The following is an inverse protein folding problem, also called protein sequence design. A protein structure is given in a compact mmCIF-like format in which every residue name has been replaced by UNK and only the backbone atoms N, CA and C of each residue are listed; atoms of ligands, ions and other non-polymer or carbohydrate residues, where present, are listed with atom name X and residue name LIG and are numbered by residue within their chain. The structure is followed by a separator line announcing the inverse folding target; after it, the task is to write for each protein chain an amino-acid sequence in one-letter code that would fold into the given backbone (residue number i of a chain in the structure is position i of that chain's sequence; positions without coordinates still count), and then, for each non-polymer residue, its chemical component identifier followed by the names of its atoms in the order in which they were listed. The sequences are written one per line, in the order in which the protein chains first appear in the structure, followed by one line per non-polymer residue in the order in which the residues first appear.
data_IF_335460109929
#
_entry.id   IF_335460109929
#
_cell.length_a   1.000
_cell.length_b   1.000
_cell.length_c   1.000
_cell.angle_alpha   90.00
_cell.angle_beta   90.00
_cell.angle_gamma   90.00
#
_symmetry.space_group_name_H-M   'P 1'
#
loop_
_entity.id
_entity.type
_entity.pdbx_description
1 polymer ?
#
# COMPACT_ATOMS: atom_id res chain seq x y z
N UNK A 1 24.74 53.59 -9.53
CA UNK A 1 24.12 52.05 -8.83
C UNK A 1 24.72 50.94 -9.06
N UNK A 2 25.59 50.32 -9.78
CA UNK A 2 26.38 49.52 -9.73
C UNK A 2 27.20 49.24 -8.68
N UNK A 3 28.13 50.60 -7.99
CA UNK A 3 29.31 50.56 -7.17
C UNK A 3 28.38 50.89 -5.93
N UNK A 4 26.96 51.19 -5.74
CA UNK A 4 26.30 51.54 -4.28
C UNK A 4 26.08 50.04 -3.61
N UNK A 5 25.67 49.44 -4.68
CA UNK A 5 25.17 47.78 -4.28
C UNK A 5 26.86 46.09 -4.33
N UNK A 6 27.47 47.19 -4.76
CA UNK A 6 28.83 46.33 -4.96
C UNK A 6 28.95 45.12 -5.30
N UNK A 7 28.10 45.06 -6.74
CA UNK A 7 27.95 44.15 -7.86
C UNK A 7 28.30 44.83 -9.25
N UNK A 8 29.19 43.90 -10.24
CA UNK A 8 29.46 44.18 -11.46
C UNK A 8 28.55 45.15 -12.63
N UNK A 9 28.96 46.11 -13.26
CA UNK A 9 28.31 46.21 -13.96
C UNK A 9 27.76 45.18 -14.81
N UNK A 10 28.46 44.65 -15.93
CA UNK A 10 27.64 43.61 -16.59
C UNK A 10 26.80 42.47 -15.67
N UNK A 11 27.09 41.77 -14.77
CA UNK A 11 26.24 41.48 -13.80
C UNK A 11 24.73 42.14 -13.41
N UNK A 12 25.01 43.44 -13.42
CA UNK A 12 23.75 44.53 -13.39
C UNK A 12 22.61 44.53 -14.28
N UNK A 13 23.35 44.91 -15.41
CA UNK A 13 22.64 44.16 -16.97
C UNK A 13 22.19 43.50 -17.55
N UNK A 14 23.26 41.98 -17.01
CA UNK A 14 22.16 40.62 -16.85
C UNK A 14 21.11 40.57 -16.55
N UNK A 15 21.14 41.03 -14.67
CA UNK A 15 20.06 40.36 -14.28
C UNK A 15 18.89 41.55 -14.80
N UNK A 16 19.25 42.66 -15.61
CA UNK A 16 18.10 43.60 -15.89
C UNK A 16 17.51 42.66 -16.90
N UNK A 17 17.91 42.37 -18.01
CA UNK A 17 17.87 41.87 -19.37
C UNK A 17 17.31 39.66 -18.97
N UNK A 18 17.89 39.59 -17.68
CA UNK A 18 17.07 37.96 -17.73
C UNK A 18 15.47 38.18 -16.41
N UNK A 19 15.77 39.38 -15.57
CA UNK A 19 14.65 39.67 -14.50
C UNK A 19 13.47 38.87 -14.90
N UNK A 20 12.55 38.96 -16.30
CA UNK A 20 11.49 38.30 -16.74
C UNK A 20 11.73 37.00 -16.99
N UNK A 21 12.85 36.18 -17.12
CA UNK A 21 12.95 34.80 -17.11
C UNK A 21 12.81 34.08 -15.51
N UNK A 22 13.06 35.13 -14.83
CA UNK A 22 13.46 34.58 -13.34
C UNK A 22 11.66 34.28 -12.75
N UNK A 23 11.14 35.52 -13.02
CA UNK A 23 9.64 35.66 -13.20
C UNK A 23 8.89 34.44 -13.65
N UNK A 24 9.01 34.37 -14.78
CA UNK A 24 8.06 33.30 -15.50
C UNK A 24 8.59 31.75 -14.93
N UNK A 25 10.02 31.40 -14.46
CA UNK A 25 10.38 30.47 -13.98
C UNK A 25 9.97 30.38 -12.56
N UNK A 26 9.62 31.58 -11.37
CA UNK A 26 8.93 31.44 -10.60
C UNK A 26 7.31 30.84 -10.57
N UNK A 27 6.63 31.85 -11.23
CA UNK A 27 5.56 31.33 -11.93
C UNK A 27 5.07 29.94 -12.19
N UNK A 28 5.98 29.65 -13.19
CA UNK A 28 5.65 27.88 -13.37
C UNK A 28 6.11 26.68 -11.59
N UNK A 29 6.75 27.31 -11.37
CA UNK A 29 7.17 26.89 -9.80
C UNK A 29 5.64 26.61 -8.83
N UNK A 30 5.10 28.30 -8.77
CA UNK A 30 3.81 28.04 -8.30
C UNK A 30 3.17 26.95 -8.49
N UNK A 31 3.19 27.11 -10.02
CA UNK A 31 1.37 26.11 -10.43
C UNK A 31 1.99 25.10 -10.56
N UNK A 32 3.27 24.43 -10.42
CA UNK A 32 3.49 22.64 -10.04
C UNK A 32 3.53 23.14 -8.49
N UNK A 33 4.23 23.96 -7.64
CA UNK A 33 4.11 23.58 -6.30
C UNK A 33 2.03 23.54 -6.06
N UNK A 34 1.21 24.27 -6.37
CA UNK A 34 -0.18 24.31 -6.28
C UNK A 34 -0.86 23.03 -6.77
N UNK A 35 -0.12 22.20 -7.70
CA UNK A 35 -0.84 21.20 -8.19
C UNK A 35 -0.27 19.52 -7.42
N UNK A 36 1.18 19.86 -6.75
CA UNK A 36 1.29 19.25 -6.12
C UNK A 36 0.75 19.00 -4.68
N UNK A 37 0.46 20.25 -4.08
CA UNK A 37 0.42 20.61 -3.01
C UNK A 37 -1.73 19.83 -3.13
N UNK A 38 -2.46 20.29 -4.12
CA UNK A 38 -3.70 19.83 -4.39
C UNK A 38 -3.67 18.06 -4.44
N UNK A 39 -2.74 17.47 -4.86
CA UNK A 39 -2.78 15.83 -5.12
C UNK A 39 -2.52 15.51 -3.71
N UNK A 40 -1.55 16.18 -2.76
CA UNK A 40 -1.08 15.28 -1.78
C UNK A 40 -2.00 15.71 -0.89
N UNK A 41 -2.74 16.50 -0.39
CA UNK A 41 -4.19 17.12 0.18
C UNK A 41 -4.96 16.07 -0.12
N UNK A 42 -5.72 15.46 -1.40
CA UNK A 42 -6.72 14.79 -2.07
C UNK A 42 -6.42 13.13 -1.29
N UNK A 43 -5.02 13.13 -1.60
CA UNK A 43 -4.69 11.93 -1.05
C UNK A 43 -4.46 11.81 0.75
N UNK A 44 -4.62 12.58 1.15
CA UNK A 44 -4.59 12.94 2.45
C UNK A 44 -3.07 12.84 3.43
N UNK A 45 -2.62 13.44 3.14
CA UNK A 45 -1.15 13.31 3.13
C UNK A 45 -0.15 11.70 3.07
N UNK A 46 -0.75 10.90 2.33
CA UNK A 46 0.02 9.41 2.33
C UNK A 46 0.31 9.33 0.90
N UNK A 47 0.93 10.53 0.06
CA UNK A 47 1.91 10.21 -0.63
C UNK A 47 3.40 10.73 -0.94
N UNK A 48 4.13 10.24 -1.36
CA UNK A 48 5.42 11.08 -1.16
C UNK A 48 5.45 11.50 -2.71
N UNK A 49 6.99 11.55 -2.87
CA UNK A 49 7.26 12.33 -4.41
C UNK A 49 6.84 11.52 -5.34
N UNK A 50 7.42 9.97 -5.48
CA UNK A 50 7.03 8.87 -6.78
C UNK A 50 5.60 8.67 -6.67
N UNK A 51 4.96 8.54 -5.51
CA UNK A 51 3.14 8.31 -6.25
C UNK A 51 2.77 9.65 -6.63
N UNK A 52 2.55 11.16 -6.12
CA UNK A 52 2.39 11.92 -6.14
C UNK A 52 2.98 12.22 -7.97
N UNK A 53 3.93 11.94 -8.52
CA UNK A 53 4.55 11.89 -10.17
C UNK A 53 3.54 11.36 -11.01
N UNK A 54 3.36 9.89 -10.36
CA UNK A 54 2.34 9.07 -11.28
C UNK A 54 1.01 9.65 -11.27
N UNK A 55 0.65 10.19 -10.61
CA UNK A 55 -0.60 10.82 -10.42
C UNK A 55 -0.94 12.42 -11.06
N UNK A 56 0.52 13.02 -11.40
CA UNK A 56 0.22 14.30 -11.50
C UNK A 56 0.11 13.64 -13.68
N UNK A 57 1.27 12.55 -13.82
CA UNK A 57 1.28 12.25 -14.69
C UNK A 57 0.22 11.93 -15.81
N UNK A 58 -0.58 10.91 -14.49
CA UNK A 58 -2.25 10.22 -14.99
C UNK A 58 -2.71 11.64 -15.59
N UNK A 59 -2.87 12.46 -15.09
CA UNK A 59 -3.56 13.77 -15.36
C UNK A 59 -3.27 14.57 -16.48
N UNK A 60 -1.83 14.10 -16.87
CA UNK A 60 -1.38 14.74 -18.48
C UNK A 60 0.02 15.29 -18.20
N UNK A 61 0.20 15.98 -16.68
CA UNK A 61 1.26 16.43 -16.04
C UNK A 61 2.54 15.98 -16.06
N UNK A 62 3.77 15.85 -16.37
CA UNK A 62 4.65 14.80 -16.86
C UNK A 62 5.95 15.51 -15.67
N UNK A 63 6.17 15.43 -14.88
CA UNK A 63 7.34 15.86 -14.33
C UNK A 63 8.22 14.90 -13.71
N UNK A 64 9.50 15.19 -13.49
CA UNK A 64 10.57 14.06 -12.80
C UNK A 64 9.97 14.18 -11.36
N UNK A 65 10.55 13.06 -10.65
CA UNK A 65 10.21 12.79 -9.46
C UNK A 65 11.17 13.44 -8.69
N UNK A 66 12.36 13.79 -8.76
CA UNK A 66 13.43 14.93 -8.25
C UNK A 66 12.48 16.46 -8.10
N UNK A 67 11.92 16.63 -8.95
CA UNK A 67 11.26 18.06 -9.24
C UNK A 67 9.77 18.29 -8.41
N UNK A 68 9.33 16.88 -8.52
CA UNK A 68 8.30 16.67 -7.46
C UNK A 68 8.45 16.75 -5.99
N UNK A 69 9.93 16.36 -5.87
CA UNK A 69 10.26 16.34 -3.83
C UNK A 69 10.62 17.48 -3.76
N UNK A 70 11.18 18.70 -4.90
CA UNK A 70 11.77 19.46 -4.35
C UNK A 70 10.76 20.75 -4.39
N UNK A 71 9.37 20.49 -4.87
CA UNK A 71 8.76 21.20 -4.55
C UNK A 71 7.61 20.82 -3.09
N UNK A 72 7.49 19.45 -2.43
CA UNK A 72 7.40 18.94 -1.66
C UNK A 72 8.45 19.78 -0.44
N UNK A 73 9.57 19.77 -0.48
CA UNK A 73 10.59 20.12 0.41
C UNK A 73 10.12 21.46 0.50
N UNK A 74 10.04 22.47 -0.69
CA UNK A 74 9.64 24.18 -0.40
C UNK A 74 8.37 24.16 0.48
N UNK A 75 7.22 23.50 0.30
CA UNK A 75 5.79 23.64 0.78
C UNK A 75 5.77 22.85 1.97
N UNK A 76 7.03 21.83 2.72
CA UNK A 76 7.43 21.48 3.65
C UNK A 76 6.05 19.94 3.47
N UNK A 77 5.91 19.90 2.58
CA UNK A 77 4.54 18.62 2.93
C UNK A 77 6.26 17.44 2.62
N UNK A 78 5.45 16.69 3.97
CA UNK A 78 6.11 15.13 4.47
C UNK A 78 4.76 14.40 3.84
N UNK A 79 4.78 12.88 3.91
CA UNK A 79 4.13 12.04 3.75
C UNK A 79 3.94 11.67 5.15
N UNK A 80 2.71 11.06 5.39
CA UNK A 80 3.18 10.42 6.72
C UNK A 80 4.35 9.28 6.86
N UNK A 81 4.93 9.20 7.94
CA UNK A 81 6.31 8.64 8.00
C UNK A 81 6.22 7.38 8.51
N UNK A 82 6.71 5.94 8.08
CA UNK A 82 6.69 5.20 9.23
C UNK A 82 7.21 4.79 10.35
N UNK A 83 6.51 4.36 11.67
CA UNK A 83 7.42 4.40 12.66
C UNK A 83 7.61 2.96 12.80
N UNK A 84 8.65 2.25 13.02
CA UNK A 84 8.77 1.02 14.02
C UNK A 84 8.05 0.14 14.06
N UNK A 85 7.66 -1.14 13.98
CA UNK A 85 6.82 -1.90 14.57
C UNK A 85 7.45 -3.17 15.14
N UNK A 86 6.19 -3.23 16.22
CA UNK A 86 6.86 -4.16 17.29
C UNK A 86 6.23 -5.59 16.86
N UNK A 87 6.42 -6.64 16.25
CA UNK A 87 5.20 -8.05 16.28
C UNK A 87 5.24 -8.50 17.61
N UNK A 88 4.23 -9.18 18.05
CA UNK A 88 3.85 -9.76 19.32
C UNK A 88 2.42 -11.06 18.55
N UNK A 89 3.22 -11.98 17.77
CA UNK A 89 2.74 -13.55 17.44
C UNK A 89 2.88 -14.46 18.91
N UNK A 90 2.37 -14.89 19.40
CA UNK A 90 2.44 -16.35 20.53
C UNK A 90 2.13 -17.73 19.74
N UNK A 91 3.24 -18.26 19.07
CA UNK A 91 3.26 -18.76 18.81
C UNK A 91 3.22 -20.26 19.64
N UNK A 92 3.34 -20.37 20.98
CA UNK A 92 3.17 -21.25 21.75
C UNK A 92 2.05 -22.40 22.03
N UNK A 93 1.70 -23.17 21.45
CA UNK A 93 0.88 -23.76 21.59
C UNK A 93 0.99 -25.23 20.75
N UNK A 94 0.60 -26.46 21.16
CA UNK A 94 0.37 -27.63 21.29
C UNK A 94 -0.21 -28.17 19.47
N UNK A 95 -1.08 -27.18 18.91
CA UNK A 95 -1.63 -27.47 17.56
C UNK A 95 -0.94 -27.77 16.26
N UNK A 96 -1.33 -28.75 15.34
CA UNK A 96 -0.61 -28.97 14.23
C UNK A 96 -0.04 -27.66 13.31
N UNK A 97 0.88 -28.32 13.13
CA UNK A 97 1.61 -27.20 12.43
C UNK A 97 2.32 -27.60 10.91
N UNK A 98 1.99 -27.11 9.64
CA UNK A 98 1.92 -27.27 8.15
C UNK A 98 3.23 -26.85 7.73
N UNK A 99 4.32 -27.61 7.35
CA UNK A 99 5.71 -27.42 6.57
C UNK A 99 5.43 -25.75 5.66
N UNK A 100 6.73 -25.36 6.16
CA UNK A 100 6.99 -24.11 4.83
C UNK A 100 7.05 -24.56 3.62
N UNK A 101 6.17 -24.03 2.86
CA UNK A 101 6.40 -24.77 1.79
C UNK A 101 6.44 -23.39 0.58
N UNK A 102 6.25 -22.04 1.28
CA UNK A 102 6.74 -20.55 0.49
C UNK A 102 8.50 -20.76 1.08
N UNK A 103 9.17 -21.07 1.86
CA UNK A 103 10.40 -20.75 2.06
C UNK A 103 11.15 -19.55 1.42
N UNK A 104 10.59 -18.67 1.76
CA UNK A 104 10.62 -16.88 1.18
C UNK A 104 10.79 -16.37 -0.30
N UNK A 105 10.19 -17.45 -0.82
CA UNK A 105 9.98 -16.94 -2.28
C UNK A 105 8.56 -16.24 -2.34
N UNK A 106 8.47 -15.22 -2.48
CA UNK A 106 7.30 -14.22 -2.38
C UNK A 106 7.26 -14.19 -4.16
N UNK A 107 7.66 -14.87 -5.04
CA UNK A 107 7.68 -14.70 -6.37
C UNK A 107 6.23 -15.62 -6.72
N UNK A 108 5.33 -15.27 -7.53
CA UNK A 108 4.29 -15.67 -8.40
C UNK A 108 4.65 -15.60 -9.59
N UNK A 109 4.06 -16.27 -10.57
CA UNK A 109 4.30 -16.10 -11.98
C UNK A 109 2.86 -15.91 -12.57
N UNK A 110 1.80 -15.83 -11.70
CA UNK A 110 0.44 -15.74 -12.24
C UNK A 110 -0.21 -15.52 -10.62
N UNK A 111 -1.65 -14.96 -10.78
CA UNK A 111 -2.83 -14.58 -9.87
C UNK A 111 -2.79 -16.23 -9.07
N UNK A 112 -3.44 -15.66 -8.42
CA UNK A 112 -3.44 -16.93 -7.13
C UNK A 112 -2.47 -18.42 -6.76
N UNK A 113 -1.60 -18.41 -7.06
CA UNK A 113 -0.78 -19.32 -7.55
C UNK A 113 -0.34 -18.99 -5.86
N UNK A 114 -0.07 -18.12 -5.12
CA UNK A 114 0.29 -18.01 -3.54
C UNK A 114 -0.19 -17.09 -2.97
N UNK A 115 -1.11 -17.35 -1.96
CA UNK A 115 -1.76 -16.14 -0.93
C UNK A 115 -1.08 -16.24 0.74
N UNK A 116 -0.85 -15.34 1.05
CA UNK A 116 -0.09 -15.26 2.05
C UNK A 116 -1.34 -14.10 3.45
N UNK A 117 -1.52 -15.30 4.83
CA UNK A 117 -2.58 -13.95 5.21
C UNK A 117 -1.86 -13.81 6.80
N UNK A 118 -2.59 -13.00 7.21
CA UNK A 118 -1.74 -12.55 8.81
C UNK A 118 -2.79 -11.85 9.75
N UNK A 119 -3.06 -11.74 10.80
CA UNK A 119 -3.78 -10.69 11.44
C UNK A 119 -3.26 -9.39 12.01
N UNK A 120 -3.78 -8.70 12.33
CA UNK A 120 -2.90 -7.68 13.34
C UNK A 120 -4.44 -6.99 13.88
N UNK A 121 -3.69 -6.29 15.14
CA UNK A 121 -5.02 -5.70 15.88
C UNK A 121 -4.29 -3.92 16.02
N UNK A 122 -5.62 -3.02 15.94
CA UNK A 122 -6.00 -1.80 15.99
C UNK A 122 -6.63 -1.52 17.51
N UNK A 123 -6.24 -0.52 17.75
CA UNK A 123 -6.68 -0.31 19.36
C UNK A 123 -7.45 0.96 18.50
N UNK A 124 -9.29 1.10 19.35
CA UNK A 124 -9.80 2.26 19.05
C UNK A 124 -10.49 2.63 20.69
N UNK A 125 -11.23 3.27 20.52
CA UNK A 125 -12.21 4.26 21.99
C UNK A 125 -12.79 2.98 22.52
N UNK A 126 -13.22 2.27 21.92
CA UNK A 126 -14.12 0.85 22.66
C UNK A 126 -13.23 0.29 22.80
N UNK A 127 -11.88 -0.28 22.38
CA UNK A 127 -10.99 -0.96 22.48
C UNK A 127 -10.45 -1.78 21.65
N UNK A 128 -9.78 -2.97 21.38
CA UNK A 128 -9.28 -3.54 20.35
C UNK A 128 -10.22 -4.22 19.13
N UNK A 129 -9.65 -4.07 17.79
CA UNK A 129 -10.32 -4.79 17.20
C UNK A 129 -9.33 -5.46 16.28
N UNK A 130 -9.81 -6.37 15.72
CA UNK A 130 -8.90 -7.42 14.45
C UNK A 130 -9.62 -7.39 13.52
N UNK A 131 -7.85 -7.44 12.68
CA UNK A 131 -8.04 -7.52 11.00
C UNK A 131 -7.02 -8.64 10.81
N UNK A 132 -8.35 -9.66 9.67
CA UNK A 132 -6.99 -10.91 9.64
C UNK A 132 -7.19 -9.79 8.02
N UNK A 133 -6.42 -10.82 6.84
CA UNK A 133 -6.21 -10.31 5.61
C UNK A 133 -5.19 -11.55 4.86
N UNK A 134 -5.68 -11.51 3.90
CA UNK A 134 -5.41 -12.76 2.54
C UNK A 134 -4.57 -12.03 0.90
N UNK A 135 -3.28 -11.95 0.95
CA UNK A 135 -3.13 -11.17 0.05
C UNK A 135 -2.84 -12.14 -1.10
N UNK A 136 -3.12 -11.58 -2.76
CA UNK A 136 -2.42 -12.85 -3.91
C UNK A 136 -1.28 -11.70 -3.67
N UNK A 137 0.24 -12.70 -3.28
CA UNK A 137 0.98 -12.52 -3.88
C UNK A 137 2.26 -12.18 -5.37
N UNK A 138 1.10 -12.66 -6.27
CA UNK A 138 1.50 -11.87 -7.27
C UNK A 138 0.86 -10.52 -7.73
N UNK A 139 -0.44 -10.22 -7.24
CA UNK A 139 -0.89 -8.57 -7.43
C UNK A 139 -0.72 -7.75 -6.35
N UNK A 140 0.07 -8.23 -5.24
CA UNK A 140 0.11 -7.90 -4.28
C UNK A 140 -1.60 -7.40 -3.08
N UNK A 141 -2.54 -7.95 -3.74
CA UNK A 141 -4.12 -7.16 -3.57
C UNK A 141 -4.17 -7.95 -2.72
N UNK A 142 -5.16 -6.89 -1.57
CA UNK A 142 -5.81 -7.70 -0.19
C UNK A 142 -7.02 -8.52 -1.02
N UNK A 143 -6.85 -9.89 -1.64
CA UNK A 143 -8.14 -10.16 -2.14
C UNK A 143 -9.66 -10.91 -0.90
N UNK A 144 -8.67 -11.00 0.09
CA UNK A 144 -9.92 -11.15 1.64
C UNK A 144 -9.97 -10.59 2.91
N UNK A 145 -10.76 -10.10 3.74
CA UNK A 145 -10.47 -9.54 4.72
C UNK A 145 -11.56 -9.75 6.07
N UNK A 146 -11.25 -10.03 6.87
CA UNK A 146 -12.44 -9.63 7.74
C UNK A 146 -12.47 -9.31 9.45
N UNK A 147 -12.90 -8.41 9.97
CA UNK A 147 -12.52 -7.48 10.93
C UNK A 147 -13.53 -8.06 12.05
N UNK A 148 -12.88 -8.21 13.48
CA UNK A 148 -13.81 -8.96 14.48
C UNK A 148 -13.42 -8.07 15.64
N UNK A 149 -14.03 -7.54 17.29
CA UNK A 149 -13.28 -7.83 18.10
C UNK A 149 -12.85 -8.92 18.77
N UNK A 150 -12.59 -10.27 18.60
CA UNK A 150 -11.81 -11.13 18.86
C UNK A 150 -11.33 -11.72 17.96
N UNK A 151 -9.94 -11.93 18.45
CA UNK A 151 -9.25 -12.70 17.55
C UNK A 151 -9.49 -14.67 17.93
N UNK A 152 -10.51 -14.77 16.44
CA UNK A 152 -11.07 -16.30 17.15
C UNK A 152 -10.27 -17.01 15.63
N UNK A 153 -10.61 -18.29 15.52
CA UNK A 153 -10.37 -19.08 14.15
C UNK A 153 -11.42 -18.77 12.67
N UNK A 154 -12.83 -18.16 13.56
CA UNK A 154 -13.92 -17.63 12.46
C UNK A 154 -13.07 -15.86 11.71
N UNK A 155 -12.47 -15.58 12.52
CA UNK A 155 -11.99 -14.27 12.11
C UNK A 155 -10.98 -14.49 10.94
N UNK A 156 -9.91 -15.56 10.66
CA UNK A 156 -9.40 -15.97 9.44
C UNK A 156 -10.05 -17.09 8.70
N UNK A 157 -11.15 -17.62 9.15
CA UNK A 157 -12.05 -18.39 8.13
C UNK A 157 -12.46 -17.43 6.74
N UNK A 158 -13.44 -16.14 8.25
CA UNK A 158 -14.34 -15.47 6.87
C UNK A 158 -13.16 -14.99 5.73
N UNK A 159 -12.10 -14.42 6.12
CA UNK A 159 -11.27 -13.51 5.32
C UNK A 159 -10.91 -14.78 4.39
N UNK A 160 -10.53 -15.57 4.49
CA UNK A 160 -10.03 -17.27 3.71
C UNK A 160 -11.31 -17.07 2.39
N UNK A 161 -12.52 -17.27 3.12
CA UNK A 161 -13.94 -17.43 2.52
C UNK A 161 -14.04 -16.16 1.44
N UNK A 162 -13.60 -15.22 1.97
CA UNK A 162 -13.74 -14.16 1.37
C UNK A 162 -13.06 -14.22 0.07
N UNK A 163 -11.84 -14.40 0.18
CA UNK A 163 -10.59 -14.42 -0.77
C UNK A 163 -11.15 -15.92 -1.87
N UNK A 164 -11.45 -16.52 -1.54
CA UNK A 164 -12.14 -17.96 -2.10
C UNK A 164 -12.93 -17.23 -3.09
N UNK A 165 -14.34 -16.80 -2.69
CA UNK A 165 -15.53 -16.39 -3.29
C UNK A 165 -15.19 -15.32 -4.63
N UNK A 166 -13.90 -14.50 -4.14
CA UNK A 166 -13.58 -13.21 -5.20
C UNK A 166 -13.15 -13.82 -6.24
N UNK A 167 -11.95 -14.84 -5.63
CA UNK A 167 -11.12 -15.33 -7.00
C UNK A 167 -11.69 -16.54 -7.51
N UNK A 168 -13.05 -16.67 -7.58
CA UNK A 168 -13.63 -17.83 -8.20
C UNK A 168 -13.77 -19.42 -7.91
N UNK A 169 -13.35 -19.34 -6.51
CA UNK A 169 -12.86 -20.67 -5.92
C UNK A 169 -11.17 -21.56 -6.43
N UNK A 170 -10.05 -20.78 -6.70
CA UNK A 170 -9.24 -21.73 -7.15
C UNK A 170 -8.80 -22.80 -6.35
N UNK A 171 -7.97 -23.80 -6.85
CA UNK A 171 -7.65 -25.12 -6.17
C UNK A 171 -5.94 -24.62 -6.55
N UNK A 172 -5.08 -25.57 -4.88
CA UNK A 172 -4.29 -26.16 -5.27
C UNK A 172 -3.02 -24.88 -4.94
N UNK A 173 -3.85 -24.05 -4.32
CA UNK A 173 -2.81 -22.46 -4.25
C UNK A 173 -1.92 -22.88 -2.89
N UNK A 174 -1.02 -22.13 -2.95
CA UNK A 174 -0.23 -22.63 -1.35
C UNK A 174 -0.37 -21.14 -0.53
N UNK A 175 -1.15 -21.37 0.25
CA UNK A 175 -2.07 -20.59 1.62
C UNK A 175 -0.85 -20.19 2.66
N UNK A 176 -0.13 -18.94 2.87
CA UNK A 176 0.88 -18.84 3.78
C UNK A 176 0.66 -18.00 5.04
N UNK A 177 0.65 -18.46 6.21
CA UNK A 177 0.53 -17.92 7.57
C UNK A 177 1.50 -17.96 8.43
N UNK A 178 1.58 -16.95 9.74
CA UNK A 178 2.24 -17.37 10.47
C UNK A 178 1.73 -18.51 11.53
N UNK A 179 2.32 -19.30 12.63
CA UNK A 179 2.12 -20.45 13.46
C UNK A 179 0.86 -19.54 14.54
N UNK A 180 0.19 -18.49 14.20
CA UNK A 180 -1.47 -18.44 15.07
C UNK A 180 -1.94 -19.51 15.37
N UNK A 181 -2.24 -19.55 16.92
CA UNK A 181 -3.57 -20.82 16.75
C UNK A 181 -4.89 -20.42 16.15
N UNK A 182 -5.06 -19.54 15.47
CA UNK A 182 -6.08 -19.74 15.32
C UNK A 182 -5.89 -20.23 13.40
N UNK A 183 -4.50 -19.60 12.76
CA UNK A 183 -4.34 -21.05 11.60
C UNK A 183 -4.13 -22.19 11.48
N UNK A 184 -3.34 -23.09 12.94
CA UNK A 184 -3.89 -24.27 13.24
C UNK A 184 -5.02 -24.41 13.54
N UNK A 185 -6.21 -23.88 13.87
CA UNK A 185 -7.46 -24.57 14.14
C UNK A 185 -8.16 -25.58 13.21
N UNK A 186 -8.82 -26.35 14.23
CA UNK A 186 -9.65 -27.56 13.12
C UNK A 186 -10.55 -26.84 11.77
N UNK A 187 -11.25 -25.57 11.76
CA UNK A 187 -12.24 -25.27 11.04
C UNK A 187 -11.22 -24.38 9.92
N UNK A 188 -9.77 -23.82 10.35
CA UNK A 188 -9.21 -23.64 9.23
C UNK A 188 -8.65 -24.25 8.56
N UNK A 189 -8.36 -25.62 8.59
CA UNK A 189 -7.51 -26.67 8.24
C UNK A 189 -8.55 -27.36 7.69
N UNK A 190 -10.24 -27.27 8.19
CA UNK A 190 -11.52 -27.84 7.58
C UNK A 190 -11.42 -27.44 6.25
N UNK A 191 -11.90 -25.97 6.43
CA UNK A 191 -11.86 -25.57 5.32
C UNK A 191 -10.69 -25.14 4.02
N UNK A 192 -9.47 -24.88 4.41
CA UNK A 192 -8.06 -25.41 3.54
C UNK A 192 -8.28 -26.68 2.64
N UNK A 193 -8.72 -27.92 3.68
CA UNK A 193 -8.93 -28.87 2.75
C UNK A 193 -10.43 -29.35 1.95
N UNK A 194 -11.50 -28.54 2.20
CA UNK A 194 -12.51 -28.44 1.47
C UNK A 194 -12.17 -27.57 -0.15
N UNK A 195 -11.12 -26.78 -0.02
CA UNK A 195 -10.90 -26.14 -1.23
C UNK A 195 -9.72 -26.68 -1.97
N UNK A 196 -8.75 -27.92 -1.14
CA UNK A 196 -7.79 -28.41 -2.25
C UNK A 196 -6.83 -27.21 -1.99
N UNK A 197 -6.78 -26.33 -0.93
CA UNK A 197 -5.16 -25.58 -0.70
C UNK A 197 -4.09 -26.54 -0.13
N UNK A 198 -3.15 -25.64 0.03
CA UNK A 198 -2.03 -26.38 0.55
C UNK A 198 -1.71 -25.27 1.36
N UNK A 199 -1.59 -25.70 2.68
CA UNK A 199 -1.23 -25.02 3.78
C UNK A 199 -0.16 -24.87 4.07
N UNK A 200 0.60 -23.35 4.54
CA UNK A 200 1.96 -23.54 4.43
C UNK A 200 2.17 -22.33 5.70
N UNK A 201 3.37 -22.87 6.66
CA UNK A 201 3.19 -21.95 7.77
C UNK A 201 4.96 -21.15 7.89
N UNK A 202 4.81 -19.86 8.21
CA UNK A 202 6.07 -19.60 8.72
C UNK A 202 6.74 -20.55 9.70
N UNK A 203 8.76 -20.33 9.38
CA UNK A 203 9.37 -21.53 10.84
C UNK A 203 9.08 -20.42 12.28
N UNK A 204 9.19 -21.54 13.15
CA UNK A 204 9.47 -20.55 14.26
C UNK A 204 10.48 -19.50 14.70
N UNK A 205 10.07 -18.44 15.26
CA UNK A 205 10.88 -17.16 15.58
C UNK A 205 11.28 -16.68 13.93
N UNK A 206 10.69 -16.91 12.53
CA UNK A 206 11.36 -16.79 11.41
C UNK A 206 10.62 -15.41 11.06
N UNK A 207 10.26 -13.67 11.30
CA UNK A 207 9.56 -13.00 11.18
C UNK A 207 9.50 -12.57 9.23
N UNK A 208 10.56 -12.57 8.79
CA UNK A 208 11.17 -12.50 7.05
C UNK A 208 9.86 -13.90 6.55
N UNK A 209 9.13 -14.81 7.15
CA UNK A 209 9.05 -15.84 6.40
C UNK A 209 7.09 -14.93 6.17
N UNK A 210 6.66 -14.24 6.38
CA UNK A 210 5.50 -13.22 6.36
C UNK A 210 5.83 -11.85 5.71
N UNK A 211 7.09 -11.40 5.33
CA UNK A 211 6.93 -10.39 5.72
C UNK A 211 6.52 -9.04 4.69
N UNK A 212 5.45 -10.29 3.63
CA UNK A 212 4.95 -9.41 2.80
C UNK A 212 3.72 -8.25 3.57
N UNK A 213 2.91 -9.57 4.27
CA UNK A 213 1.83 -9.16 4.77
C UNK A 213 1.98 -8.02 6.17
N UNK A 214 3.25 -8.49 6.51
CA UNK A 214 3.93 -7.17 7.40
C UNK A 214 4.14 -5.86 7.37
N UNK A 215 4.81 -5.59 5.94
CA UNK A 215 4.56 -4.67 5.29
C UNK A 215 3.25 -4.09 4.83
N UNK A 216 2.38 -4.70 3.95
CA UNK A 216 0.59 -4.31 4.24
C UNK A 216 0.65 -3.59 5.20
N UNK A 217 0.58 -4.37 6.57
CA UNK A 217 -0.35 -3.68 7.83
C UNK A 217 0.93 -2.62 7.91
N UNK A 218 2.24 -2.64 8.01
CA UNK A 218 2.91 -1.33 8.08
C UNK A 218 2.16 -0.38 7.26
N UNK A 219 1.81 -0.45 6.42
CA UNK A 219 1.46 1.10 4.85
C UNK A 219 -0.11 1.07 5.73
N UNK A 220 -0.70 0.09 6.09
CA UNK A 220 -1.97 0.29 6.29
C UNK A 220 -2.12 1.37 7.57
N UNK A 221 -1.29 0.85 8.96
CA UNK A 221 -1.30 1.31 9.93
C UNK A 221 -0.91 3.22 9.65
N UNK A 222 0.08 3.05 9.57
CA UNK A 222 0.74 4.56 8.93
C UNK A 222 -0.56 5.30 8.17
N UNK A 223 -1.01 4.68 7.21
CA UNK A 223 -1.55 5.87 6.13
C UNK A 223 -3.02 5.49 6.13
N UNK A 224 -3.51 4.75 7.13
CA UNK A 224 -4.88 5.35 7.53
C UNK A 224 -5.30 5.18 8.62
N UNK A 225 -4.92 5.35 10.01
CA UNK A 225 -4.50 4.93 11.61
C UNK A 225 -4.03 5.43 12.55
N UNK A 226 -2.82 5.91 11.84
CA UNK A 226 -1.57 6.39 13.25
C UNK A 226 -1.71 7.70 13.50
N UNK A 227 -2.17 8.74 12.40
CA UNK A 227 -1.98 10.37 12.33
C UNK A 227 -3.75 10.66 12.18
N UNK A 228 -4.35 9.49 12.43
CA UNK A 228 -6.20 9.84 12.44
C UNK A 228 -6.54 9.98 14.47
N UNK A 229 -7.27 10.61 15.13
CA UNK A 229 -7.69 10.80 15.85
C UNK A 229 -8.58 9.39 16.50
N UNK A 230 -8.20 8.59 18.21
CA UNK A 230 -8.38 7.60 17.67
C UNK A 230 -10.01 7.14 17.83
N UNK A 231 -10.07 6.44 17.09
CA UNK A 231 -11.45 6.17 16.55
C UNK A 231 -12.42 5.34 17.33
N UNK A 232 -13.59 5.57 16.96
CA UNK A 232 -14.25 4.09 17.15
C UNK A 232 -14.30 2.79 16.53
N UNK A 233 -14.92 1.89 16.94
CA UNK A 233 -14.79 0.46 15.81
C UNK A 233 -15.41 0.77 14.61
N UNK A 234 -16.69 1.72 14.29
CA UNK A 234 -17.48 1.54 12.83
C UNK A 234 -16.25 3.05 12.43
N UNK A 235 -16.09 3.65 12.87
CA UNK A 235 -15.00 4.61 11.96
C UNK A 235 -13.94 3.58 11.79
N UNK A 236 -13.22 2.73 12.43
CA UNK A 236 -12.42 2.18 11.86
C UNK A 236 -12.35 0.79 11.01
N UNK A 237 -13.92 0.48 11.47
CA UNK A 237 -14.07 0.02 9.59
C UNK A 237 -13.91 0.29 9.17
N UNK A 238 -14.73 1.54 8.91
CA UNK A 238 -15.10 2.48 7.43
C UNK A 238 -13.64 2.98 6.80
N UNK A 239 -12.36 3.64 7.81
CA UNK A 239 -11.79 4.20 7.32
C UNK A 239 -10.54 2.85 6.32
N UNK A 240 -10.59 1.60 7.68
CA UNK A 240 -9.98 0.10 6.87
C UNK A 240 -10.66 -0.60 5.47
N UNK A 241 -11.75 -0.56 5.76
CA UNK A 241 -12.66 -0.54 4.45
C UNK A 241 -12.28 0.22 3.20
N UNK A 242 -12.59 1.65 3.12
CA UNK A 242 -11.93 2.95 2.29
C UNK A 242 -10.64 2.54 1.75
N UNK A 243 -9.48 2.08 2.71
CA UNK A 243 -8.00 2.17 2.57
C UNK A 243 -7.81 0.57 1.49
N UNK A 244 -8.54 -0.43 1.93
CA UNK A 244 -8.25 -1.37 1.64
C UNK A 244 -8.72 -1.66 -0.15
N UNK A 245 -10.32 -1.64 -0.24
CA UNK A 245 -11.26 -1.21 -1.59
C UNK A 245 -10.56 -0.36 -2.14
N UNK A 246 -10.59 0.96 -2.07
CA UNK A 246 -10.42 2.08 -2.67
C UNK A 246 -8.81 2.29 -3.06
N UNK A 247 -8.10 2.50 -1.88
CA UNK A 247 -7.07 3.43 -1.90
C UNK A 247 -5.63 2.35 -2.13
N UNK A 248 -6.13 0.92 -1.95
CA UNK A 248 -4.93 -0.44 -2.19
C UNK A 248 -5.31 -0.79 -3.53
N UNK A 249 -6.60 -1.10 -3.74
CA UNK A 249 -6.51 -1.36 -5.53
C UNK A 249 -6.63 -0.31 -6.46
N UNK A 250 -6.60 1.08 -6.27
CA UNK A 250 -6.55 1.87 -7.15
C UNK A 250 -4.98 2.06 -7.33
N UNK A 251 -4.26 2.22 -6.03
CA UNK A 251 -2.74 1.95 -6.27
C UNK A 251 -1.98 0.96 -6.80
N UNK A 252 -2.85 -0.34 -6.79
CA UNK A 252 -1.93 -1.44 -7.75
C UNK A 252 -3.00 -1.91 -8.69
N UNK A 253 -4.04 -0.85 -8.99
CA UNK A 253 -4.44 -1.20 -11.09
C UNK A 253 -3.04 -0.48 -11.59
N UNK A 254 -2.55 0.86 -10.98
CA UNK A 254 -2.03 1.82 -11.70
C UNK A 254 -0.32 0.75 -11.73
N UNK A 255 -0.57 -0.28 -10.52
CA UNK A 255 1.20 -0.69 -10.59
C UNK A 255 1.26 -1.90 -11.47
N UNK A 256 -0.10 -2.66 -11.10
CA UNK A 256 -0.31 -3.82 -12.22
C UNK A 256 -0.38 -3.40 -13.68
N UNK A 257 -0.89 -2.35 -14.53
CA UNK A 257 -0.92 -2.14 -15.29
C UNK A 257 0.27 -1.66 -16.23
N UNK A 258 1.39 -0.93 -15.28
CA UNK A 258 2.70 -0.85 -15.65
C UNK A 258 3.56 -1.91 -15.88
N UNK A 259 3.57 -2.94 -14.93
CA UNK A 259 4.47 -4.14 -14.92
C UNK A 259 3.97 -5.06 -15.74
N UNK A 260 2.59 -5.46 -16.24
CA UNK A 260 1.83 -6.47 -17.26
C UNK A 260 1.63 -6.23 -18.55
N UNK A 261 1.99 -4.77 -19.10
CA UNK A 261 1.55 -4.41 -20.65
C UNK A 261 3.20 -3.99 -20.88
N UNK A 262 4.14 -4.58 -21.60
CA UNK A 262 5.15 -3.88 -22.52
C UNK A 262 4.17 -3.32 -23.76
N UNK A 263 2.97 -2.54 -23.57
CA UNK A 263 1.81 -2.13 -24.65
C UNK A 263 2.27 -0.40 -24.08
N UNK A 264 2.76 -0.24 -25.20
CA UNK A 264 3.21 1.43 -26.15
C UNK A 264 1.78 2.16 -25.08
N UNK A 265 1.89 3.76 -25.32
CA UNK A 265 0.67 4.29 -24.93
C UNK A 265 -0.60 4.51 -25.55
N UNK A 266 0.02 4.56 -26.85
CA UNK A 266 -1.29 4.11 -28.57
C UNK A 266 -2.06 3.11 -28.61
N UNK A 267 -1.38 1.75 -27.67
CA UNK A 267 -2.00 0.63 -27.73
C UNK A 267 -3.29 0.56 -26.38
N UNK A 268 -2.86 1.76 -25.49
CA UNK A 268 -4.10 1.48 -24.21
C UNK A 268 -5.03 2.42 -24.32
N UNK A 269 -4.77 3.48 -25.42
CA UNK A 269 -5.99 4.55 -26.10
C UNK A 269 -6.74 3.41 -27.10
N UNK A 270 -6.63 2.85 -27.59
CA UNK A 270 -7.14 2.19 -28.76
C UNK A 270 -8.27 0.93 -28.02
N UNK A 271 -7.57 0.38 -26.64
CA UNK A 271 -8.63 -0.70 -25.80
C UNK A 271 -9.43 0.09 -25.16
N UNK A 272 -9.84 1.42 -25.38
CA UNK A 272 -10.97 1.91 -24.30
C UNK A 272 -11.96 2.80 -25.30
N UNK A 273 -11.89 2.51 -26.55
CA UNK A 273 -13.02 2.96 -27.59
C UNK A 273 -13.71 2.14 -28.27
N UNK A 274 -13.55 0.81 -27.50
CA UNK A 274 -13.91 -0.37 -27.89
C UNK A 274 -15.23 -0.60 -27.24
N UNK A 275 -15.89 -0.13 -26.83
CA UNK A 275 -17.28 -0.08 -25.38
C UNK A 275 -18.59 0.71 -25.68
#
# INVERSE_FOLDING_TARGET
MAKVFGVSRSGFYYWIDNRHKVTQRNEHRKQLDSKVREVFDDKKERDGARRIQKELEANGNKHDVKTIAASMKRQSLVAKAARKFKCTTDSKHRLPVAPNLLEQDFNATAPNQKWAGDITYLATSEGWMYLAVVIDLYSRQVVGWSMSTRMTATLVCDALSMALFRRGMPEGEIIHSDRGSQYCSKDYRDLISAHNLKQSMSRKGNCWDNACVESFFHSMKVEAVQYEPIMTREEMRQALFEYIEVVVFRNLCHFSMIYKTGMTHEQRLRSRTSY
#
